data_IF_400216735544
#
_entry.id   IF_400216735544
#
_cell.length_a   1.000
_cell.length_b   1.000
_cell.length_c   1.000
_cell.angle_alpha   90.00
_cell.angle_beta   90.00
_cell.angle_gamma   90.00
#
_symmetry.space_group_name_H-M   'P 1'
#
loop_
_entity.id
_entity.type
_entity.pdbx_description
1 polymer ?
#
# COMPACT_ATOMS: atom_id res chain seq x y z
N UNK A 1 21.20 23.42 -4.93
CA UNK A 1 19.57 23.28 -4.53
C UNK A 1 19.09 21.49 -4.44
N UNK A 2 18.57 21.52 -3.46
CA UNK A 2 18.37 20.17 -3.38
C UNK A 2 16.80 20.00 -3.41
N UNK A 3 16.24 19.53 -4.49
CA UNK A 3 15.56 19.71 -4.95
C UNK A 3 14.82 18.79 -3.78
N UNK A 4 13.67 19.04 -3.01
CA UNK A 4 12.63 18.50 -2.13
C UNK A 4 12.30 17.46 -2.98
N UNK A 5 12.57 16.13 -2.73
CA UNK A 5 12.39 14.82 -3.87
C UNK A 5 11.15 14.50 -3.28
N UNK A 6 9.76 14.69 -4.12
CA UNK A 6 8.05 14.38 -3.71
C UNK A 6 8.38 12.79 -3.27
N UNK A 7 8.27 12.17 -2.28
CA UNK A 7 8.48 10.67 -2.11
C UNK A 7 6.77 10.58 -3.02
N UNK A 8 7.17 8.93 -3.79
CA UNK A 8 6.34 8.43 -4.13
C UNK A 8 4.85 8.12 -3.42
N UNK A 9 3.68 8.22 -4.32
CA UNK A 9 2.53 8.50 -3.55
C UNK A 9 1.68 6.66 -4.08
N UNK A 10 1.69 5.83 -2.87
CA UNK A 10 0.78 4.39 -3.41
C UNK A 10 -0.96 4.73 -2.52
N UNK A 11 -2.02 4.71 -3.86
CA UNK A 11 -3.04 4.12 -3.86
C UNK A 11 -3.83 3.13 -3.60
N UNK A 12 -4.35 2.77 -2.57
CA UNK A 12 -5.16 1.48 -3.22
C UNK A 12 -6.25 1.53 -3.98
N UNK A 13 -6.48 0.95 -4.88
CA UNK A 13 -7.68 0.91 -5.30
C UNK A 13 -8.67 -0.02 -5.07
N UNK A 14 -7.77 -1.53 -5.67
CA UNK A 14 -8.08 -3.01 -4.84
C UNK A 14 -7.86 -3.58 -4.31
N UNK A 15 -8.30 -4.40 -3.40
CA UNK A 15 -7.31 -5.51 -2.85
C UNK A 15 -8.35 -6.94 -3.37
N UNK A 16 -8.21 -8.01 -4.35
CA UNK A 16 -8.50 -8.89 -4.30
C UNK A 16 -7.72 -10.14 -4.60
N UNK A 17 -8.63 -11.23 -5.26
CA UNK A 17 -7.78 -12.32 -5.88
C UNK A 17 -8.55 -12.89 -6.84
N UNK A 18 -7.66 -13.48 -7.74
CA UNK A 18 -7.96 -14.02 -8.72
C UNK A 18 -7.21 -15.16 -9.76
N UNK A 19 -7.06 -15.69 -10.60
CA UNK A 19 -7.03 -17.08 -10.91
C UNK A 19 -4.50 -17.11 -10.71
N UNK A 20 -4.50 -15.66 -10.87
CA UNK A 20 -3.19 -14.82 -10.62
C UNK A 20 -3.26 -14.96 -9.47
N UNK A 21 -3.60 -15.45 -7.92
CA UNK A 21 -3.34 -15.07 -6.98
C UNK A 21 -4.05 -13.96 -6.29
N UNK A 22 -3.65 -13.43 -5.19
CA UNK A 22 -3.96 -12.30 -4.12
C UNK A 22 -3.10 -11.57 -4.75
N UNK A 23 -3.71 -9.96 -4.98
CA UNK A 23 -3.13 -9.21 -4.97
C UNK A 23 -4.14 -7.77 -4.16
N UNK A 24 -3.20 -6.63 -4.36
CA UNK A 24 -3.54 -5.22 -4.30
C UNK A 24 -3.00 -4.20 -5.58
N UNK A 25 -4.05 -3.85 -6.25
CA UNK A 25 -4.23 -2.83 -7.48
C UNK A 25 -4.00 -1.28 -6.44
N UNK A 26 -2.57 -1.39 -7.22
CA UNK A 26 -1.87 0.12 -6.41
C UNK A 26 -1.69 1.22 -7.77
N UNK A 27 -2.36 2.11 -7.44
CA UNK A 27 -1.76 3.68 -8.39
C UNK A 27 -0.40 4.33 -7.60
N UNK A 28 0.85 4.15 -8.43
CA UNK A 28 1.71 4.59 -8.15
C UNK A 28 1.83 6.23 -9.09
N UNK A 29 2.01 6.84 -8.19
CA UNK A 29 2.54 8.53 -8.34
C UNK A 29 4.16 8.77 -8.01
N UNK A 30 4.62 8.79 -9.04
CA UNK A 30 5.85 9.69 -9.02
C UNK A 30 6.26 10.87 -9.75
N UNK A 31 7.12 11.65 -9.33
CA UNK A 31 7.02 13.25 -9.80
C UNK A 31 7.08 13.02 -11.63
N UNK A 32 8.01 12.14 -12.35
CA UNK A 32 7.68 11.82 -13.99
C UNK A 32 5.93 11.65 -14.17
N UNK A 33 5.28 10.68 -14.13
CA UNK A 33 4.12 9.87 -13.99
C UNK A 33 3.64 8.90 -13.03
N UNK A 34 2.19 8.59 -13.64
CA UNK A 34 1.91 7.45 -12.22
C UNK A 34 1.31 6.16 -13.42
N UNK A 35 1.53 4.92 -12.53
CA UNK A 35 1.26 3.94 -13.49
C UNK A 35 0.05 3.40 -12.27
N UNK A 36 -0.71 2.05 -12.48
CA UNK A 36 -1.37 0.90 -11.72
C UNK A 36 -0.69 -0.38 -12.21
N UNK A 37 0.35 -0.80 -10.63
CA UNK A 37 0.59 -1.69 -10.24
C UNK A 37 -0.28 -2.95 -10.03
N UNK A 38 -0.19 -4.38 -10.45
CA UNK A 38 -0.14 -5.16 -9.68
C UNK A 38 0.69 -5.80 -8.56
N UNK A 39 0.44 -5.29 -7.32
CA UNK A 39 1.31 -5.71 -6.17
C UNK A 39 0.53 -7.31 -5.78
N UNK A 40 1.35 -8.15 -6.02
CA UNK A 40 1.20 -9.70 -5.68
C UNK A 40 1.39 -9.71 -3.98
N UNK A 41 -0.05 -10.32 -2.81
CA UNK A 41 0.84 -10.47 -1.88
C UNK A 41 0.50 -11.25 -1.23
N UNK A 42 1.40 -12.42 -0.27
CA UNK A 42 0.86 -13.62 0.44
C UNK A 42 -0.31 -13.52 1.37
N UNK A 43 -0.48 -14.68 1.62
CA UNK A 43 -2.25 -15.23 2.34
C UNK A 43 -2.19 -14.14 3.59
N UNK A 44 -0.80 -14.05 4.46
CA UNK A 44 -1.13 -12.78 5.79
C UNK A 44 -1.01 -11.66 5.36
N UNK A 45 -0.52 -11.03 4.43
CA UNK A 45 -0.69 -9.64 4.26
C UNK A 45 -2.34 -9.86 3.75
N UNK A 46 -2.36 -10.34 2.60
CA UNK A 46 -4.26 -10.34 1.61
C UNK A 46 -4.89 -9.89 3.07
N UNK A 47 -5.11 -11.14 3.62
CA UNK A 47 -6.33 -11.53 5.05
C UNK A 47 -6.26 -9.82 5.85
N UNK A 48 -5.07 -9.48 6.11
CA UNK A 48 -4.73 -8.16 7.02
C UNK A 48 -5.36 -6.90 6.60
N UNK A 49 -4.32 -6.99 5.06
CA UNK A 49 -5.05 -5.71 4.03
C UNK A 49 -6.10 -5.39 3.84
N UNK A 50 -6.80 -6.33 3.43
CA UNK A 50 -8.37 -6.91 3.17
C UNK A 50 -9.22 -6.47 3.60
N UNK A 51 -9.17 -7.00 5.37
CA UNK A 51 -9.87 -6.66 6.23
C UNK A 51 -9.69 -5.06 6.93
N UNK A 52 -8.68 -4.46 6.65
CA UNK A 52 -7.99 -3.09 6.94
C UNK A 52 -9.01 -2.24 5.73
N UNK A 53 -8.76 -2.62 4.38
CA UNK A 53 -9.29 -1.73 3.86
C UNK A 53 -10.98 -1.80 3.34
N UNK A 54 -11.25 -2.80 3.90
CA UNK A 54 -12.87 -3.10 3.95
C UNK A 54 -13.49 -2.11 5.32
N UNK A 55 -12.81 -2.08 5.63
CA UNK A 55 -13.30 -1.33 7.44
C UNK A 55 -13.92 -0.30 6.99
N UNK A 56 -14.90 0.15 7.57
CA UNK A 56 -15.61 1.50 7.43
C UNK A 56 -15.13 2.09 8.95
N UNK A 57 -14.07 2.77 8.18
CA UNK A 57 -13.59 3.46 9.62
C UNK A 57 -14.17 4.83 9.96
N UNK A 58 -14.77 5.68 9.45
CA UNK A 58 -15.84 6.81 8.88
C UNK A 58 -17.28 5.76 8.87
N UNK A 59 -18.18 6.56 9.53
CA UNK A 59 -19.54 5.60 9.01
C UNK A 59 -19.99 5.65 7.76
N UNK A 60 -20.61 5.02 6.95
CA UNK A 60 -20.93 5.10 5.89
C UNK A 60 -21.84 5.71 4.96
N UNK A 61 -21.55 7.23 5.16
CA UNK A 61 -22.65 7.81 4.01
C UNK A 61 -22.82 7.44 2.97
N UNK A 62 -23.56 7.20 1.84
CA UNK A 62 -23.62 6.96 0.70
C UNK A 62 -23.42 7.99 -0.17
N UNK A 63 -22.36 8.20 -1.20
CA UNK A 63 -22.35 9.26 -1.98
C UNK A 63 -20.54 9.70 -1.53
N UNK A 64 -19.57 9.34 -0.61
CA UNK A 64 -18.71 9.65 0.05
C UNK A 64 -17.46 8.95 -1.01
N UNK A 65 -16.58 9.77 -0.92
CA UNK A 65 -15.07 9.36 -2.18
C UNK A 65 -14.02 9.14 -1.16
N UNK A 66 -13.77 7.89 -0.43
CA UNK A 66 -12.90 7.03 -0.04
C UNK A 66 -11.64 7.26 -0.16
N UNK A 67 -10.63 7.75 -0.15
CA UNK A 67 -9.21 7.95 -0.35
C UNK A 67 -8.48 6.68 0.89
N UNK A 68 -7.35 5.91 -0.27
CA UNK A 68 -7.17 4.60 0.76
C UNK A 68 -5.38 4.58 0.16
N UNK A 69 -4.59 5.48 0.91
CA UNK A 69 -3.49 5.67 0.43
C UNK A 69 -2.49 4.63 1.56
N UNK A 70 -1.86 3.75 0.59
CA UNK A 70 -0.17 2.91 1.37
C UNK A 70 0.74 3.89 1.72
N UNK A 71 1.10 3.42 2.79
CA UNK A 71 2.25 4.38 3.80
C UNK A 71 3.48 3.95 3.03
N UNK A 72 4.88 4.84 2.91
CA UNK A 72 6.11 4.44 1.86
C UNK A 72 7.08 3.37 3.54
N UNK A 73 6.46 3.33 4.66
CA UNK A 73 6.82 2.70 5.95
C UNK A 73 6.40 1.99 6.34
N UNK A 74 7.13 0.79 7.31
CA UNK A 74 6.62 -0.53 8.07
C UNK A 74 7.26 -0.34 9.18
N UNK A 75 6.52 -0.84 10.22
CA UNK A 75 6.76 -1.14 11.50
C UNK A 75 7.71 -2.76 11.67
N UNK A 76 8.29 -2.73 12.51
CA UNK A 76 8.94 -4.18 12.89
C UNK A 76 9.42 -4.49 14.80
N UNK A 77 9.13 -5.56 15.01
CA UNK A 77 8.88 -5.24 16.46
C UNK A 77 10.59 -5.83 17.05
N UNK A 78 11.16 -5.80 18.07
CA UNK A 78 12.51 -5.14 18.44
C UNK A 78 13.21 -7.10 18.81
N UNK A 79 12.15 -8.11 19.00
CA UNK A 79 12.71 -9.39 19.59
C UNK A 79 13.31 -10.20 18.41
N UNK A 80 14.81 -9.95 19.13
CA UNK A 80 15.37 -11.41 18.47
C UNK A 80 15.51 -12.75 18.54
N UNK A 81 14.52 -12.85 19.36
CA UNK A 81 14.83 -14.48 19.80
C UNK A 81 12.84 -14.84 19.58
N UNK A 82 12.26 -14.21 18.72
CA UNK A 82 10.96 -14.47 18.29
C UNK A 82 11.11 -13.95 16.54
N UNK A 83 9.84 -14.99 15.99
CA UNK A 83 9.80 -14.04 14.66
C UNK A 83 9.32 -12.87 14.79
N UNK A 84 10.09 -12.25 14.12
CA UNK A 84 9.88 -10.54 14.16
C UNK A 84 8.32 -10.39 13.19
N UNK A 85 7.59 -9.78 13.97
CA UNK A 85 6.43 -9.12 13.59
C UNK A 85 6.66 -7.56 12.49
N UNK A 86 5.79 -8.00 11.44
CA UNK A 86 5.99 -6.56 10.36
C UNK A 86 4.46 -5.95 10.60
N UNK A 87 4.34 -4.56 10.49
CA UNK A 87 3.30 -4.27 10.21
C UNK A 87 3.07 -2.69 9.09
N UNK A 88 2.14 -2.09 8.27
CA UNK A 88 2.47 -1.60 7.16
C UNK A 88 0.87 -0.62 7.46
N UNK A 89 0.89 0.33 6.90
CA UNK A 89 0.00 1.10 7.36
C UNK A 89 -1.10 1.66 6.00
N UNK A 90 -1.87 2.30 5.84
CA UNK A 90 -3.39 2.46 5.20
C UNK A 90 -3.82 4.27 5.90
N UNK A 91 -3.21 5.32 5.22
CA UNK A 91 -4.57 6.21 5.58
C UNK A 91 -5.54 6.18 4.86
N UNK A 92 -6.73 6.52 5.52
CA UNK A 92 -8.20 5.93 4.93
C UNK A 92 -8.23 7.67 5.33
N UNK A 93 -8.54 8.89 3.85
CA UNK A 93 -9.39 10.16 3.33
C UNK A 93 -10.84 10.17 3.31
N UNK A 94 -10.98 10.67 3.93
CA UNK A 94 -12.55 11.29 4.05
C UNK A 94 -12.99 12.65 3.80
N UNK A 95 -12.20 13.39 2.63
CA UNK A 95 -12.59 14.44 3.22
C UNK A 95 -11.89 15.31 3.44
N UNK A 96 -11.75 16.36 4.85
CA UNK A 96 -10.84 16.36 5.25
C UNK A 96 -10.20 15.40 7.00
N UNK A 97 -10.84 14.78 6.91
CA UNK A 97 -10.79 13.69 7.79
C UNK A 97 -9.75 12.46 7.30
N UNK A 98 -8.57 12.58 8.07
CA UNK A 98 -7.52 11.45 7.78
C UNK A 98 -7.40 10.56 9.18
N UNK A 99 -7.71 9.79 8.83
CA UNK A 99 -7.27 8.00 9.96
C UNK A 99 -6.64 7.06 9.42
N UNK A 100 -5.46 6.86 10.47
CA UNK A 100 -4.24 6.06 9.91
C UNK A 100 -4.77 4.41 10.46
N UNK A 101 -4.46 3.77 9.38
CA UNK A 101 -4.53 2.29 9.95
C UNK A 101 -3.89 1.35 9.85
N UNK A 102 -3.50 0.63 10.89
CA UNK A 102 -2.09 -0.74 10.94
C UNK A 102 -3.00 -2.05 10.85
N UNK A 103 -1.69 -2.52 9.94
CA UNK A 103 -2.44 -4.01 9.53
C UNK A 103 -0.40 -4.96 9.13
N UNK A 104 -0.97 -6.08 10.01
CA UNK A 104 0.29 -6.86 10.54
C UNK A 104 0.27 -7.41 8.49
N UNK A 105 1.57 -7.63 8.18
CA UNK A 105 2.29 -7.55 6.86
C UNK A 105 3.41 -9.03 7.19
N UNK A 106 3.55 -9.29 6.29
CA UNK A 106 4.91 -10.30 6.10
C UNK A 106 6.16 -9.51 5.62
N UNK A 107 7.17 -10.23 6.11
CA UNK A 107 8.52 -9.17 5.97
C UNK A 107 8.98 -9.20 4.66
N UNK A 108 8.37 -9.88 3.61
CA UNK A 108 8.17 -9.79 2.07
C UNK A 108 7.57 -8.59 1.42
N UNK A 109 6.71 -8.27 2.15
CA UNK A 109 5.64 -7.28 1.70
C UNK A 109 6.39 -5.48 2.78
N UNK A 110 7.12 -5.77 3.54
CA UNK A 110 7.77 -4.93 4.25
C UNK A 110 9.20 -4.17 3.48
N UNK A 111 9.73 -5.01 2.62
CA UNK A 111 10.85 -5.29 1.85
C UNK A 111 10.24 -4.65 0.69
N UNK A 112 9.18 -4.78 0.09
CA UNK A 112 9.07 -4.09 -1.09
C UNK A 112 8.19 -2.92 -0.99
N UNK A 113 7.55 -2.67 0.61
CA UNK A 113 7.62 -0.99 0.63
C UNK A 113 8.67 -0.38 0.39
N UNK A 114 9.67 -0.87 1.10
CA UNK A 114 11.13 0.14 1.63
C UNK A 114 12.12 -0.08 -0.03
N UNK A 115 11.85 -0.94 -1.11
CA UNK A 115 11.98 -1.33 -2.45
C UNK A 115 11.34 -0.14 -3.16
N UNK A 116 10.14 0.01 -3.17
CA UNK A 116 9.07 0.62 -4.04
C UNK A 116 9.54 2.22 -3.47
N UNK A 117 9.55 3.05 -2.14
CA UNK A 117 10.24 4.09 -1.69
C UNK A 117 11.15 4.57 -2.13
N UNK A 118 12.40 3.85 -2.28
CA UNK A 118 13.32 3.72 -2.99
C UNK A 118 13.50 3.73 -4.49
N UNK A 119 12.30 3.59 -5.25
CA UNK A 119 12.36 3.79 -6.89
C UNK A 119 12.12 5.13 -7.03
N UNK A 120 12.57 5.92 -8.46
CA UNK A 120 12.95 6.94 -8.73
C UNK A 120 11.86 7.63 -9.86
N UNK A 121 11.46 6.45 -10.29
CA UNK A 121 10.87 6.85 -11.89
C UNK A 121 9.59 5.55 -12.34
N UNK A 122 8.99 6.05 -12.14
CA UNK A 122 7.32 4.90 -12.99
C UNK A 122 8.27 4.02 -14.23
N UNK A 123 9.09 4.21 -14.46
CA UNK A 123 9.84 3.74 -16.09
C UNK A 123 10.35 2.39 -15.43
N UNK A 124 11.00 2.42 -13.86
CA UNK A 124 11.65 1.09 -12.92
C UNK A 124 10.49 0.28 -13.10
N UNK A 125 9.16 0.48 -13.55
CA UNK A 125 8.03 -0.44 -12.62
C UNK A 125 7.18 -0.54 -13.65
N UNK A 126 7.35 -0.37 -15.19
CA UNK A 126 6.86 -1.07 -16.50
C UNK A 126 6.69 -2.22 -16.18
N UNK A 127 7.45 -3.26 -16.02
CA UNK A 127 7.07 -4.64 -15.65
C UNK A 127 6.20 -5.21 -14.76
N UNK A 128 5.50 -4.08 -13.99
CA UNK A 128 4.68 -4.58 -12.66
C UNK A 128 3.35 -3.83 -13.22
N UNK A 129 3.53 -2.87 -14.05
CA UNK A 129 2.11 -2.51 -14.76
C UNK A 129 0.98 -3.75 -14.98
N UNK A 130 0.14 -2.82 -14.03
CA UNK A 130 -1.33 -3.85 -14.45
C UNK A 130 -1.80 -4.44 -16.09
N UNK A 131 -1.34 -5.33 -16.43
CA UNK A 131 -2.59 -5.69 -17.79
C UNK A 131 -3.28 -5.85 -17.36
N UNK A 132 -4.64 -5.77 -17.96
CA UNK A 132 -6.05 -6.15 -17.98
C UNK A 132 -6.27 -7.42 -18.61
#
# INVERSE_FOLDING_TARGET
MTRNRELPQFEILDVSKDDFGKYAKIKAKYPDGELIIRWVLDSLTYVNLKRVFSARVFDRMPNLSYEYKLLNFYSSSRNLDVTRDYSGFIECNLGKQIKQLEFKCSETFAGNIEWLSGVKSYEELKDLMWKD
#
